data_IF_222025900880
#
_entry.id   IF_222025900880
#
_cell.length_a   1.000
_cell.length_b   1.000
_cell.length_c   1.000
_cell.angle_alpha   90.00
_cell.angle_beta   90.00
_cell.angle_gamma   90.00
#
_symmetry.space_group_name_H-M   'P 1'
#
loop_
_entity.id
_entity.type
_entity.pdbx_description
1 polymer ?
#
# COMPACT_ATOMS: atom_id res chain seq x y z
N UNK A 1 7.99 -19.99 5.87
CA UNK A 1 7.17 -19.79 4.56
C UNK A 1 7.63 -20.20 3.28
N UNK A 2 7.59 -21.42 2.71
CA UNK A 2 8.06 -22.12 1.41
C UNK A 2 7.35 -21.91 0.06
N UNK A 3 7.24 -20.97 -0.53
CA UNK A 3 6.51 -20.70 -1.65
C UNK A 3 7.00 -22.42 -2.90
N UNK A 4 6.08 -22.79 -2.97
CA UNK A 4 5.78 -23.85 -3.61
C UNK A 4 6.39 -22.88 -5.48
N UNK A 5 6.70 -23.79 -6.70
CA UNK A 5 7.16 -23.51 -7.57
C UNK A 5 6.52 -22.60 -8.72
N UNK A 6 4.82 -22.98 -8.97
CA UNK A 6 4.03 -22.11 -9.23
C UNK A 6 3.27 -20.51 -8.78
N UNK A 7 3.60 -20.98 -7.35
CA UNK A 7 3.72 -19.57 -6.58
C UNK A 7 4.81 -18.58 -7.38
N UNK A 8 6.28 -18.81 -6.89
CA UNK A 8 7.13 -18.34 -7.31
C UNK A 8 7.21 -17.66 -8.43
N UNK A 9 7.13 -18.63 -9.47
CA UNK A 9 6.73 -18.11 -11.16
C UNK A 9 5.74 -17.09 -11.00
N UNK A 10 4.10 -17.29 -10.64
CA UNK A 10 3.65 -16.36 -10.50
C UNK A 10 3.77 -14.85 -10.01
N UNK A 11 4.13 -14.83 -8.70
CA UNK A 11 4.84 -13.35 -8.49
C UNK A 11 6.18 -13.35 -8.87
N UNK A 12 6.94 -14.01 -9.54
CA UNK A 12 7.97 -13.34 -10.70
C UNK A 12 7.72 -12.65 -11.66
N UNK A 13 6.83 -13.29 -12.27
CA UNK A 13 6.10 -12.46 -13.59
C UNK A 13 5.04 -11.49 -13.21
N UNK A 14 4.15 -11.87 -12.29
CA UNK A 14 3.25 -10.63 -12.33
C UNK A 14 3.03 -9.80 -11.30
N UNK A 15 4.11 -9.96 -10.21
CA UNK A 15 4.47 -8.76 -9.50
C UNK A 15 4.41 -7.01 -9.91
N UNK A 16 4.58 -6.69 -11.07
CA UNK A 16 4.81 -5.62 -11.64
C UNK A 16 3.61 -4.96 -12.84
N UNK A 17 2.73 -5.86 -13.02
CA UNK A 17 1.80 -5.99 -14.48
C UNK A 17 0.98 -7.25 -14.47
N UNK A 18 -0.47 -7.19 -14.49
CA UNK A 18 -1.27 -7.70 -14.53
C UNK A 18 -1.84 -7.87 -16.25
N UNK A 19 -2.39 -9.25 -17.12
CA UNK A 19 -2.14 -9.00 -18.18
C UNK A 19 -4.25 -8.28 -18.00
N UNK A 20 -4.08 -6.99 -19.12
CA UNK A 20 -5.18 -6.36 -19.18
C UNK A 20 -6.08 -7.11 -20.58
N UNK A 21 -6.77 -7.95 -19.87
CA UNK A 21 -8.04 -8.04 -20.99
C UNK A 21 -9.25 -9.44 -20.43
N UNK A 22 -10.03 -9.45 -21.04
CA UNK A 22 -11.19 -9.96 -20.47
C UNK A 22 -11.12 -11.04 -19.64
N UNK A 23 -10.50 -11.83 -20.04
CA UNK A 23 -9.93 -13.18 -19.06
C UNK A 23 -8.38 -13.07 -18.37
N UNK A 24 -7.81 -12.64 -17.61
CA UNK A 24 -6.63 -12.14 -17.32
C UNK A 24 -6.16 -13.68 -16.68
N UNK A 25 -7.00 -14.50 -15.82
CA UNK A 25 -6.61 -15.70 -15.56
C UNK A 25 -6.54 -16.57 -16.29
N UNK A 26 -6.93 -16.92 -17.32
CA UNK A 26 -6.83 -17.98 -18.18
C UNK A 26 -5.72 -17.19 -18.86
N UNK A 27 -5.45 -16.10 -19.09
CA UNK A 27 -4.18 -15.46 -19.97
C UNK A 27 -2.67 -15.95 -19.15
N UNK A 28 -3.23 -15.91 -17.87
CA UNK A 28 -1.53 -16.25 -16.96
C UNK A 28 -1.55 -17.72 -16.54
N UNK A 29 -2.43 -18.43 -17.04
CA UNK A 29 -2.47 -20.04 -16.69
C UNK A 29 -1.90 -20.06 -18.34
N UNK A 30 -2.23 -19.62 -19.35
CA UNK A 30 -1.62 -19.99 -20.52
C UNK A 30 0.29 -20.02 -20.80
N UNK A 31 0.47 -18.65 -19.69
CA UNK A 31 1.57 -18.13 -20.07
C UNK A 31 2.33 -19.42 -18.72
N UNK A 32 1.90 -19.90 -18.22
CA UNK A 32 2.06 -20.17 -16.67
C UNK A 32 2.19 -21.93 -16.97
N UNK A 33 1.99 -21.93 -18.21
CA UNK A 33 1.35 -23.40 -18.24
C UNK A 33 0.60 -24.76 -17.33
N UNK A 34 -0.62 -24.16 -16.87
CA UNK A 34 -1.04 -24.92 -15.62
C UNK A 34 -2.65 -24.22 -16.35
N UNK A 35 -3.77 -24.32 -15.15
CA UNK A 35 -4.86 -24.25 -15.79
C UNK A 35 -5.26 -22.67 -14.65
N UNK A 36 -6.46 -21.88 -15.00
CA UNK A 36 -6.91 -20.93 -14.31
C UNK A 36 -7.79 -20.68 -13.19
N UNK A 37 -8.02 -22.39 -12.63
CA UNK A 37 -8.47 -22.75 -11.44
C UNK A 37 -6.94 -22.81 -10.65
N UNK A 38 -5.52 -23.56 -10.92
CA UNK A 38 -4.71 -23.79 -10.36
C UNK A 38 -4.12 -21.88 -10.50
N UNK A 39 -4.43 -21.11 -11.11
CA UNK A 39 -3.75 -19.89 -10.75
C UNK A 39 -4.64 -18.98 -9.82
N UNK A 40 -6.22 -19.91 -10.17
CA UNK A 40 -6.78 -19.11 -8.66
C UNK A 40 -6.33 -19.49 -7.17
N UNK A 41 -6.29 -20.58 -7.48
CA UNK A 41 -6.04 -21.25 -5.79
C UNK A 41 -4.50 -20.86 -5.39
N UNK A 42 -3.76 -20.95 -6.06
CA UNK A 42 -2.44 -20.41 -5.74
C UNK A 42 -2.37 -18.67 -5.36
N UNK A 43 -3.45 -17.85 -5.51
CA UNK A 43 -3.53 -16.80 -5.43
C UNK A 43 -3.99 -16.39 -3.98
N UNK A 44 -5.25 -17.38 -3.72
CA UNK A 44 -5.55 -17.52 -2.46
C UNK A 44 -4.92 -18.46 -1.12
N UNK A 45 -4.09 -19.04 -1.48
CA UNK A 45 -3.01 -19.49 -0.92
C UNK A 45 -2.40 -18.07 -0.03
N UNK A 46 -1.63 -17.63 -1.01
CA UNK A 46 -0.57 -16.50 -1.05
C UNK A 46 -1.47 -15.55 0.05
N UNK A 47 -2.73 -15.50 -0.47
CA UNK A 47 -3.17 -14.20 0.47
C UNK A 47 -3.24 -15.19 2.16
N UNK A 48 -3.94 -16.19 1.82
CA UNK A 48 -4.05 -16.63 3.45
C UNK A 48 -2.69 -17.11 4.48
N UNK A 49 -1.48 -16.82 3.43
CA UNK A 49 -0.09 -17.17 3.94
C UNK A 49 0.38 -15.26 4.65
N UNK A 50 -0.27 -14.67 3.91
CA UNK A 50 0.01 -13.04 4.05
C UNK A 50 1.12 -12.85 3.22
N UNK A 51 1.49 -13.67 2.39
CA UNK A 51 2.29 -13.15 1.08
C UNK A 51 1.97 -11.93 0.22
N UNK A 52 0.56 -12.21 0.04
CA UNK A 52 -0.42 -11.61 -1.09
C UNK A 52 -1.05 -10.64 -0.39
N UNK A 53 -0.95 -9.46 -0.40
CA UNK A 53 -2.06 -8.40 0.30
C UNK A 53 -3.15 -7.95 -0.56
N UNK A 54 -3.25 -8.15 -2.12
CA UNK A 54 -4.15 -7.79 -2.73
C UNK A 54 -3.59 -8.02 -4.32
N UNK A 55 -4.60 -8.06 -4.99
CA UNK A 55 -4.65 -8.58 -6.57
C UNK A 55 -5.14 -7.08 -7.09
N UNK A 56 -4.93 -5.99 -7.60
CA UNK A 56 -5.52 -4.95 -8.22
C UNK A 56 -4.68 -4.18 -8.98
N UNK A 57 -5.18 -2.58 -9.44
CA UNK A 57 -4.26 -1.59 -9.71
C UNK A 57 -3.93 -0.95 -8.67
N UNK A 58 -2.53 -0.46 -9.28
CA UNK A 58 -1.90 1.11 -8.47
C UNK A 58 -1.98 2.66 -9.40
N UNK A 59 -2.72 3.21 -8.87
CA UNK A 59 -2.87 4.15 -9.65
C UNK A 59 -2.07 5.27 -9.82
N UNK A 60 -1.76 6.24 -10.22
CA UNK A 60 -0.29 7.37 -10.20
C UNK A 60 -1.52 8.20 -9.54
N UNK A 61 -1.31 8.81 -8.16
CA UNK A 61 -2.05 9.59 -7.35
C UNK A 61 -1.86 10.80 -8.02
N UNK A 62 -0.63 11.30 -8.94
CA UNK A 62 -0.42 12.66 -9.31
C UNK A 62 -1.29 13.36 -10.38
N UNK A 63 -2.10 11.93 -11.22
CA UNK A 63 -3.17 11.62 -11.96
C UNK A 63 -4.51 11.50 -11.60
N UNK A 64 -4.77 10.60 -10.57
CA UNK A 64 -5.55 10.23 -9.79
C UNK A 64 -6.56 11.13 -8.91
N UNK A 65 -5.80 11.97 -7.89
CA UNK A 65 -6.06 12.93 -6.87
C UNK A 65 -4.94 13.54 -5.98
N UNK A 66 -4.59 13.58 -5.25
CA UNK A 66 -3.66 14.11 -4.24
C UNK A 66 -3.26 13.06 -3.07
N UNK A 67 -1.75 13.98 -2.94
CA UNK A 67 -1.23 13.29 -1.42
C UNK A 67 -0.62 13.47 -0.94
N UNK A 68 -0.50 13.47 0.55
CA UNK A 68 0.43 14.59 0.96
C UNK A 68 1.11 13.03 2.07
N UNK A 69 2.42 14.01 2.96
CA UNK A 69 2.66 12.61 3.66
C UNK A 69 2.76 13.55 5.18
N UNK A 70 2.18 13.30 6.03
CA UNK A 70 1.82 13.63 7.50
C UNK A 70 2.88 13.37 8.25
N UNK A 71 3.12 14.29 9.82
CA UNK A 71 3.69 13.55 10.74
C UNK A 71 3.08 14.41 11.85
N UNK A 72 3.28 13.42 13.03
CA UNK A 72 2.53 14.22 14.33
C UNK A 72 3.25 14.02 15.24
N UNK A 73 3.68 15.08 16.54
CA UNK A 73 4.20 15.00 17.52
C UNK A 73 3.58 14.26 18.61
N UNK A 74 3.25 12.86 18.88
CA UNK A 74 2.43 12.28 19.53
C UNK A 74 3.19 12.44 21.12
N UNK A 75 2.90 12.70 22.13
CA UNK A 75 3.06 12.27 23.51
C UNK A 75 3.28 10.49 23.42
N UNK A 76 4.13 10.02 23.98
CA UNK A 76 4.95 8.43 23.96
C UNK A 76 3.33 8.02 24.84
N UNK A 77 2.49 8.18 26.34
CA UNK A 77 1.29 7.70 26.62
C UNK A 77 0.26 7.58 25.77
N UNK A 78 0.42 7.93 25.06
CA UNK A 78 -0.77 8.85 23.78
C UNK A 78 -0.57 8.49 21.91
N UNK A 79 0.32 7.67 22.29
CA UNK A 79 0.74 7.55 21.09
C UNK A 79 -0.18 5.60 20.22
N UNK A 80 -0.23 5.30 20.89
CA UNK A 80 -1.50 3.91 20.37
C UNK A 80 -2.82 4.34 20.43
N UNK A 81 -3.32 4.98 21.58
CA UNK A 81 -4.67 6.17 20.67
C UNK A 81 -4.91 6.60 19.78
N UNK A 82 -3.63 7.70 19.65
CA UNK A 82 -3.60 8.64 18.34
C UNK A 82 -3.41 8.06 17.31
N UNK A 83 -2.86 6.67 17.16
CA UNK A 83 -2.27 5.53 15.95
C UNK A 83 -4.12 5.22 15.58
N UNK A 84 -4.80 4.99 16.67
CA UNK A 84 -5.96 4.05 16.53
C UNK A 84 -7.12 4.92 16.05
N UNK A 85 -7.03 6.43 16.16
CA UNK A 85 -7.99 7.25 15.54
C UNK A 85 -7.52 7.92 14.73
N UNK A 86 -6.22 7.66 14.01
CA UNK A 86 -5.26 8.09 12.43
C UNK A 86 -6.21 7.17 11.54
N UNK A 87 -5.90 5.84 12.25
CA UNK A 87 -6.12 4.85 11.48
C UNK A 87 -7.98 4.56 11.07
N UNK A 88 -8.62 5.43 11.64
CA UNK A 88 -9.71 5.31 11.74
C UNK A 88 -10.37 6.20 10.05
N UNK A 89 -9.72 7.23 9.79
CA UNK A 89 -9.64 7.82 8.35
C UNK A 89 -9.75 7.40 7.14
N UNK A 90 -10.47 6.69 6.37
CA UNK A 90 -10.40 6.29 5.12
C UNK A 90 -9.03 6.84 4.06
N UNK A 91 -8.79 8.33 4.05
CA UNK A 91 -7.65 8.63 3.21
C UNK A 91 -6.41 8.31 4.14
N UNK A 92 -6.46 7.66 5.05
CA UNK A 92 -4.97 7.67 5.75
C UNK A 92 -4.39 6.05 5.14
N UNK A 93 -3.15 6.64 4.34
CA UNK A 93 -2.68 5.10 3.77
C UNK A 93 -1.36 4.76 5.04
N UNK A 94 -0.79 3.78 4.93
CA UNK A 94 0.67 3.60 6.07
C UNK A 94 1.19 4.11 6.68
N UNK A 95 0.68 3.75 8.32
CA UNK A 95 1.07 4.43 9.58
C UNK A 95 1.93 3.85 10.10
N UNK A 96 3.35 4.71 10.32
CA UNK A 96 4.53 4.15 10.77
C UNK A 96 5.09 5.27 12.12
N UNK A 97 5.26 4.35 12.55
CA UNK A 97 6.12 4.66 13.81
C UNK A 97 7.76 4.94 14.08
N UNK A 98 8.32 6.33 14.16
CA UNK A 98 9.78 6.48 14.18
C UNK A 98 9.72 7.10 15.36
N UNK A 99 11.57 6.73 15.65
CA UNK A 99 12.17 7.13 16.90
C UNK A 99 12.79 8.86 16.61
N UNK A 100 11.89 9.53 16.31
CA UNK A 100 11.83 11.21 16.15
C UNK A 100 11.25 11.60 16.99
N UNK A 101 11.23 13.41 17.38
CA UNK A 101 9.80 13.89 18.28
C UNK A 101 9.07 14.03 17.12
N UNK A 102 8.43 14.02 15.95
CA UNK A 102 7.54 13.40 15.11
C UNK A 102 7.67 12.20 14.68
N UNK A 103 6.83 11.17 16.00
CA UNK A 103 6.98 9.76 16.01
C UNK A 103 5.74 8.99 14.90
N UNK A 104 4.65 9.62 14.91
CA UNK A 104 3.71 8.89 13.98
C UNK A 104 3.43 9.51 12.36
N UNK A 105 4.04 8.76 11.57
CA UNK A 105 3.74 9.06 10.11
C UNK A 105 3.13 8.57 9.51
N UNK A 106 2.13 8.87 8.85
CA UNK A 106 1.03 8.26 7.36
C UNK A 106 0.98 9.68 6.48
N UNK A 107 0.73 8.36 5.78
CA UNK A 107 0.21 9.04 3.98
C UNK A 107 -1.29 9.63 4.00
N UNK A 108 -1.26 10.45 3.39
CA UNK A 108 -3.39 10.97 3.27
C UNK A 108 -3.05 10.81 1.43
N UNK A 109 -4.40 10.10 1.27
CA UNK A 109 -4.76 10.48 -0.16
C UNK A 109 -5.95 10.70 -0.11
N UNK A 110 -5.88 11.12 -1.61
CA UNK A 110 -8.21 11.68 -1.30
C UNK A 110 -7.34 12.82 -2.94
N UNK A 111 -9.44 12.55 -3.38
CA UNK A 111 -9.68 13.35 -4.87
C UNK A 111 -8.86 14.78 -5.21
N UNK A 112 -8.69 15.43 -4.10
CA UNK A 112 -7.90 16.96 -4.47
C UNK A 112 -7.17 17.22 -3.16
N UNK A 113 -6.77 18.39 -2.54
CA UNK A 113 -5.77 18.91 -1.71
C UNK A 113 -6.88 19.34 -0.74
N UNK A 114 -7.84 19.98 -1.38
CA UNK A 114 -8.90 20.49 -0.44
C UNK A 114 -9.29 19.59 0.50
N UNK A 115 -9.95 18.02 -0.13
CA UNK A 115 -10.20 17.71 0.67
C UNK A 115 -9.47 16.85 1.50
N UNK A 116 -8.11 16.90 1.61
CA UNK A 116 -7.00 16.42 2.10
C UNK A 116 -6.81 17.62 3.29
N UNK A 117 -6.97 18.95 3.27
CA UNK A 117 -6.99 20.05 3.96
C UNK A 117 -8.04 19.54 5.23
N UNK A 118 -8.69 19.30 4.96
CA UNK A 118 -10.34 19.50 5.84
C UNK A 118 -9.75 17.78 6.45
N UNK A 119 -9.53 16.91 5.97
CA UNK A 119 -8.95 15.66 7.17
C UNK A 119 -7.68 16.25 7.83
N UNK A 120 -7.30 16.76 7.20
CA UNK A 120 -5.58 17.05 7.85
C UNK A 120 -6.22 18.09 9.04
N UNK A 121 -6.95 19.53 9.26
CA UNK A 121 -7.97 19.98 10.33
C UNK A 121 -9.04 19.56 10.89
N UNK A 122 -9.54 18.10 10.53
CA UNK A 122 -10.12 17.22 11.73
C UNK A 122 -9.49 16.40 12.21
N UNK A 123 -8.08 16.12 11.96
CA UNK A 123 -7.07 15.26 13.17
C UNK A 123 -6.67 16.08 13.83
N UNK A 124 -6.08 17.38 13.41
CA UNK A 124 -6.32 18.16 14.40
C UNK A 124 -6.89 18.79 15.60
N UNK A 125 -7.97 18.73 15.32
CA UNK A 125 -9.47 18.91 16.14
C UNK A 125 -9.31 17.59 16.87
N UNK A 126 -9.11 16.51 16.51
CA UNK A 126 -9.81 15.07 16.83
C UNK A 126 -8.71 14.92 18.11
N UNK A 127 -7.33 15.57 17.85
CA UNK A 127 -6.05 14.67 18.40
C UNK A 127 -5.95 16.18 19.20
N UNK A 128 -5.88 17.05 19.06
CA UNK A 128 -5.52 18.23 19.79
C UNK A 128 -3.75 18.41 19.14
N UNK A 129 -3.35 17.63 17.99
CA UNK A 129 -2.08 18.00 18.20
C UNK A 129 -1.87 18.73 16.49
N UNK A 130 -0.97 19.64 16.03
CA UNK A 130 -0.80 20.07 14.96
C UNK A 130 -0.05 19.62 14.05
N UNK A 131 -0.88 19.04 13.01
CA UNK A 131 -0.37 18.07 11.84
C UNK A 131 1.00 19.12 11.17
N UNK A 132 2.10 18.10 10.90
CA UNK A 132 3.03 18.63 9.92
C UNK A 132 3.00 17.93 8.92
N UNK A 133 2.73 18.91 7.59
CA UNK A 133 2.00 18.59 6.51
C UNK A 133 3.28 19.00 5.19
N UNK A 134 3.64 17.85 4.72
CA UNK A 134 4.73 17.53 3.70
C UNK A 134 4.04 17.04 2.23
N UNK A 135 3.50 17.91 1.73
CA UNK A 135 2.99 17.72 0.22
C UNK A 135 4.20 17.55 -1.13
N UNK A 136 4.13 16.46 -2.09
CA UNK A 136 5.46 15.49 -2.57
C UNK A 136 5.20 16.73 -3.47
N UNK A 137 7.08 17.10 -3.47
CA UNK A 137 7.62 18.49 -4.79
C UNK A 137 7.36 17.63 -6.14
N UNK A 138 8.41 17.07 -5.65
CA UNK A 138 8.79 15.63 -6.80
C UNK A 138 8.59 14.11 -6.50
N UNK A 139 8.10 13.46 -7.42
CA UNK A 139 7.60 12.44 -7.12
C UNK A 139 9.40 11.46 -7.87
N UNK A 140 9.69 10.57 -7.10
CA UNK A 140 11.02 9.36 -7.89
C UNK A 140 10.18 7.87 -8.22
N UNK A 141 10.33 7.51 -8.82
CA UNK A 141 10.09 6.41 -9.44
C UNK A 141 10.73 5.29 -8.71
N UNK A 142 9.96 4.85 -7.65
CA UNK A 142 10.57 3.48 -6.89
C UNK A 142 9.72 2.02 -7.45
N UNK A 143 10.66 1.45 -7.80
CA UNK A 143 10.41 0.00 -7.87
C UNK A 143 10.19 -1.26 -6.29
N UNK A 144 9.47 -1.21 -6.16
CA UNK A 144 9.24 -2.65 -5.41
C UNK A 144 9.30 -3.36 -5.67
N UNK A 145 9.08 -4.21 -6.81
CA UNK A 145 9.49 -5.49 -7.54
C UNK A 145 10.94 -5.70 -6.64
N UNK A 146 10.78 -7.33 -6.47
CA UNK A 146 12.56 -7.75 -6.58
C UNK A 146 12.44 -9.14 -7.10
N UNK A 147 13.53 -10.08 -7.32
CA UNK A 147 13.46 -11.25 -7.79
C UNK A 147 13.61 -12.07 -6.52
N UNK A 148 12.77 -13.30 -6.75
CA UNK A 148 12.43 -14.39 -5.71
C UNK A 148 13.17 -15.65 -5.98
N UNK A 149 14.55 -15.25 -7.42
CA UNK A 149 15.43 -16.59 -7.01
C UNK A 149 16.43 -15.61 -6.72
N UNK A 150 17.40 -16.45 -5.76
CA UNK A 150 18.19 -16.49 -5.62
C UNK A 150 19.64 -16.18 -6.30
N UNK A 151 20.32 -15.02 -6.13
CA UNK A 151 21.47 -14.77 -6.73
C UNK A 151 22.73 -15.64 -7.01
N UNK A 152 23.05 -16.37 -7.87
CA UNK A 152 24.04 -17.59 -6.86
C UNK A 152 25.35 -16.42 -6.48
#
# INVERSE_FOLDING_TARGET
MQLDDLSRRLIERYQHQLPICTDPWQAMADELGCSAAEVLDCLRRLDEQGALSRVGPVFEHSRAGASTLVALAVPQSRLEQVAELVNRYPEVNHNYLREHDYNLWFVLTGPDRQSLERCLEDIQQTTGLAPLDLPMRRAYRIDLGFSLEATP
#
